data_IF_798765316589
#
_entry.id   IF_798765316589
#
_cell.length_a   1.000
_cell.length_b   1.000
_cell.length_c   1.000
_cell.angle_alpha   90.00
_cell.angle_beta   90.00
_cell.angle_gamma   90.00
#
_symmetry.space_group_name_H-M   'P 1'
#
loop_
_entity.id
_entity.type
_entity.pdbx_description
1 polymer ?
#
# COMPACT_ATOMS: atom_id res chain seq x y z
N UNK A 1 15.05 -6.65 -6.23
CA UNK A 1 14.79 -5.88 -5.23
C UNK A 1 13.61 -5.33 -5.83
N UNK A 2 12.58 -5.60 -6.03
CA UNK A 2 11.23 -4.96 -7.36
C UNK A 2 10.32 -4.86 -6.42
N UNK A 3 10.13 -5.25 -5.03
CA UNK A 3 8.92 -5.27 -4.29
C UNK A 3 8.57 -3.82 -3.54
N UNK A 4 8.92 -3.09 -3.21
CA UNK A 4 9.00 -2.19 -2.29
C UNK A 4 8.42 -0.94 -2.88
N UNK A 5 9.07 -0.60 -4.02
CA UNK A 5 9.00 0.92 -5.03
C UNK A 5 7.71 0.59 -6.19
N UNK A 6 7.04 -0.59 -6.53
CA UNK A 6 6.34 -1.20 -6.93
C UNK A 6 5.21 -1.04 -6.30
N UNK A 7 4.96 -1.29 -4.65
CA UNK A 7 4.04 -1.23 -3.50
C UNK A 7 3.77 0.31 -3.34
N UNK A 8 4.76 0.70 -3.58
CA UNK A 8 5.09 2.51 -3.10
C UNK A 8 4.10 3.28 -4.15
N UNK A 9 4.31 2.50 -5.32
CA UNK A 9 3.70 3.12 -6.69
C UNK A 9 2.49 2.98 -6.40
N UNK A 10 1.77 1.84 -5.69
CA UNK A 10 0.21 1.05 -5.91
C UNK A 10 0.25 2.00 -4.95
N UNK A 11 0.56 2.17 -3.72
CA UNK A 11 0.23 3.53 -2.53
C UNK A 11 0.13 4.55 -2.91
N UNK A 12 0.35 5.56 -3.56
CA UNK A 12 0.45 6.56 -4.35
C UNK A 12 -0.10 6.47 -5.45
N UNK A 13 -0.48 6.22 -5.83
CA UNK A 13 -1.86 6.08 -6.95
C UNK A 13 -3.22 5.70 -6.09
N UNK A 14 -3.52 5.11 -4.83
CA UNK A 14 -4.59 4.58 -4.54
C UNK A 14 -4.71 6.20 -3.68
N UNK A 15 -4.13 6.69 -3.25
CA UNK A 15 -3.81 8.08 -2.49
C UNK A 15 -4.70 8.06 -1.22
N UNK A 16 -4.33 6.76 -0.59
CA UNK A 16 -5.24 6.99 0.70
C UNK A 16 -6.09 8.08 1.67
N UNK A 17 -4.94 9.22 1.63
CA UNK A 17 -5.38 10.75 2.16
C UNK A 17 -5.14 11.70 1.17
N UNK A 18 -5.78 11.47 -0.03
CA UNK A 18 -5.54 12.30 -1.04
C UNK A 18 -4.28 13.90 -0.87
N UNK A 19 -3.06 12.78 -0.55
CA UNK A 19 -1.95 13.59 -0.44
C UNK A 19 -1.24 14.20 -1.60
N UNK A 20 -1.40 13.61 -2.45
CA UNK A 20 -0.74 14.02 -4.25
C UNK A 20 0.30 13.51 -3.96
N UNK A 21 1.00 12.50 -3.50
CA UNK A 21 2.71 12.17 -3.57
C UNK A 21 3.07 12.44 -4.92
N UNK A 22 4.43 12.98 -4.73
CA UNK A 22 5.16 13.55 -6.26
C UNK A 22 4.71 14.66 -6.56
N UNK A 23 3.11 15.26 -6.26
CA UNK A 23 3.15 16.39 -7.26
C UNK A 23 4.09 17.47 -6.83
N UNK A 24 3.92 18.87 -7.33
CA UNK A 24 4.56 19.86 -6.75
C UNK A 24 3.77 20.57 -5.77
N UNK A 25 2.43 20.65 -5.42
CA UNK A 25 1.84 20.67 -4.08
C UNK A 25 1.40 19.87 -3.47
N UNK A 26 2.09 18.46 -3.31
CA UNK A 26 1.48 17.63 -2.73
C UNK A 26 2.90 17.32 -1.41
N UNK A 27 2.50 16.08 -0.73
CA UNK A 27 3.55 15.28 -0.07
C UNK A 27 5.07 14.91 -0.95
N UNK A 28 6.18 14.40 -0.43
CA UNK A 28 6.77 13.66 -0.71
C UNK A 28 6.59 12.51 -1.38
N UNK A 29 7.02 11.75 -2.89
CA UNK A 29 6.92 10.40 -3.29
C UNK A 29 6.85 9.56 -2.53
N UNK A 30 7.68 9.51 -1.88
CA UNK A 30 8.35 8.36 -0.64
C UNK A 30 7.31 8.63 0.57
N UNK A 31 6.01 9.43 0.71
CA UNK A 31 5.08 9.17 1.67
C UNK A 31 4.97 8.30 2.66
N UNK A 32 4.18 7.26 1.95
CA UNK A 32 3.97 5.76 1.82
C UNK A 32 5.66 4.54 2.00
N UNK A 33 6.82 4.92 1.72
CA UNK A 33 7.47 4.01 1.75
C UNK A 33 7.58 3.11 2.98
N UNK A 34 7.38 3.75 4.06
CA UNK A 34 7.58 2.53 5.41
C UNK A 34 6.14 1.10 5.41
N UNK A 35 5.34 1.97 4.86
CA UNK A 35 4.27 0.98 4.83
C UNK A 35 4.42 0.07 3.57
N UNK A 36 4.89 0.94 2.59
CA UNK A 36 4.99 -0.39 1.43
C UNK A 36 6.27 -0.99 1.81
N UNK A 37 7.32 -0.79 2.20
CA UNK A 37 8.32 -1.64 2.91
C UNK A 37 7.61 -2.99 3.67
N UNK A 38 6.53 -2.89 4.75
CA UNK A 38 6.27 -3.72 5.41
C UNK A 38 5.22 -4.94 4.53
N UNK A 39 4.88 -3.77 3.54
CA UNK A 39 3.60 -5.14 3.25
C UNK A 39 4.67 -5.48 1.56
N UNK A 40 5.76 -5.10 1.36
CA UNK A 40 6.46 -5.88 0.40
C UNK A 40 7.45 -7.07 1.13
N UNK A 41 7.88 -6.72 2.44
CA UNK A 41 8.01 -7.97 3.29
C UNK A 41 6.99 -9.14 3.37
N UNK A 42 6.07 -8.72 3.31
CA UNK A 42 5.05 -10.08 3.59
C UNK A 42 4.70 -10.88 1.94
N UNK A 43 4.46 -9.90 1.30
CA UNK A 43 4.58 -9.86 -0.53
C UNK A 43 5.92 -11.33 -0.56
N UNK A 44 7.09 -10.90 -0.32
CA UNK A 44 8.09 -11.85 -0.50
C UNK A 44 8.29 -12.68 -0.08
N UNK A 45 8.03 -13.00 1.18
CA UNK A 45 7.76 -14.28 2.57
C UNK A 45 6.82 -15.06 1.64
N UNK A 46 5.35 -14.28 1.59
CA UNK A 46 4.05 -15.06 1.52
C UNK A 46 3.55 -15.24 -0.44
N UNK A 47 4.02 -14.14 -0.60
CA UNK A 47 3.80 -14.53 -2.57
C UNK A 47 2.70 -13.74 -2.40
N UNK A 48 2.07 -13.54 -1.51
CA UNK A 48 0.91 -12.94 -1.55
C UNK A 48 0.73 -12.09 -0.13
N UNK A 49 -0.46 -10.64 -0.32
CA UNK A 49 -1.17 -10.20 0.99
C UNK A 49 -2.55 -10.06 1.09
N UNK A 50 -3.17 -10.52 1.75
CA UNK A 50 -4.47 -10.77 2.48
C UNK A 50 -5.09 -9.05 2.57
N UNK A 51 -6.41 -8.99 2.53
CA UNK A 51 -6.78 -7.69 3.34
C UNK A 51 -6.45 -7.11 4.03
N UNK A 52 -6.67 -8.38 5.27
CA UNK A 52 -6.46 -8.43 6.83
C UNK A 52 -5.22 -7.83 7.15
N UNK A 53 -3.86 -8.70 6.50
CA UNK A 53 -2.73 -8.03 6.19
C UNK A 53 -2.88 -6.13 5.99
N UNK A 54 -3.18 -5.87 4.54
CA UNK A 54 -2.81 -4.69 4.60
C UNK A 54 -3.32 -3.31 5.45
N UNK A 55 -4.64 -3.69 6.11
CA UNK A 55 -5.43 -3.03 7.34
C UNK A 55 -4.72 -3.51 8.16
N UNK A 56 -3.97 -4.32 8.71
CA UNK A 56 -3.20 -4.79 9.87
C UNK A 56 -1.62 -3.67 9.74
N UNK A 57 -1.10 -4.01 8.73
CA UNK A 57 -0.12 -2.81 8.56
C UNK A 57 -0.48 -1.57 8.78
N UNK A 58 -1.69 -1.04 7.84
CA UNK A 58 -1.99 0.23 7.88
C UNK A 58 -2.33 0.91 9.31
N UNK A 59 -3.24 -0.25 10.27
CA UNK A 59 -3.55 0.27 11.92
C UNK A 59 -2.46 0.85 12.80
N UNK A 60 -1.27 -0.11 12.53
CA UNK A 60 0.08 -0.01 13.09
C UNK A 60 0.82 0.89 12.77
N UNK A 61 0.35 1.86 11.62
CA UNK A 61 0.75 2.95 11.08
C UNK A 61 0.27 4.55 11.61
N UNK A 62 -1.18 4.74 11.18
CA UNK A 62 -1.94 5.25 11.57
C UNK A 62 -3.07 5.08 12.85
N UNK A 63 -2.92 3.64 13.23
CA UNK A 63 -4.27 3.89 14.32
C UNK A 63 -5.63 4.10 13.77
N UNK A 64 -5.61 3.24 12.23
CA UNK A 64 -7.18 2.77 11.83
C UNK A 64 -6.61 1.88 10.54
N UNK A 65 -7.90 0.76 10.34
CA UNK A 65 -7.11 0.46 9.21
C UNK A 65 -7.56 0.85 7.84
N UNK A 66 -6.91 0.20 6.91
CA UNK A 66 -7.23 1.27 5.49
C UNK A 66 -8.39 1.16 4.98
N UNK A 67 -9.48 -0.06 5.29
CA UNK A 67 -10.51 -0.10 4.84
C UNK A 67 -11.44 1.01 5.10
N UNK A 68 -11.22 1.45 6.95
CA UNK A 68 -12.08 2.53 7.15
C UNK A 68 -11.63 3.69 6.38
N UNK A 69 -10.60 4.08 5.74
CA UNK A 69 -10.28 5.32 4.77
C UNK A 69 -10.50 5.10 3.88
N UNK A 70 -10.18 4.16 2.60
CA UNK A 70 -10.96 4.41 1.75
C UNK A 70 -11.83 2.76 1.26
N UNK A 71 -12.19 2.48 1.77
CA UNK A 71 -13.58 1.32 1.83
C UNK A 71 -12.83 0.40 0.88
N UNK A 72 -14.30 -0.69 1.61
CA UNK A 72 -13.47 -2.63 0.99
C UNK A 72 -13.54 -2.27 -0.50
N UNK A 73 -14.58 -1.76 -1.34
CA UNK A 73 -13.89 -1.65 -2.55
C UNK A 73 -12.52 -1.13 -3.08
N UNK A 74 -11.94 -0.44 -3.08
CA UNK A 74 -10.80 0.24 -3.21
C UNK A 74 -9.61 -0.81 -2.09
N UNK A 75 -9.83 -1.01 -0.97
CA UNK A 75 -8.80 -1.75 -0.48
C UNK A 75 -8.97 -3.18 -1.55
N UNK A 76 -10.13 -3.92 -1.96
CA UNK A 76 -10.14 -4.92 -2.46
C UNK A 76 -8.99 -5.04 -3.85
N UNK A 77 -9.08 -4.06 -4.41
CA UNK A 77 -8.82 -3.37 -5.80
C UNK A 77 -7.06 -3.12 -5.83
N UNK A 78 -7.08 -3.10 -4.45
CA UNK A 78 -5.65 -2.29 -4.02
C UNK A 78 -4.52 -3.68 -3.74
N UNK A 79 -5.02 -4.44 -3.35
CA UNK A 79 -4.72 -5.90 -2.60
C UNK A 79 -4.77 -6.56 -3.97
N UNK A 80 -5.77 -6.61 -4.90
CA UNK A 80 -5.58 -7.71 -6.21
C UNK A 80 -4.42 -6.97 -6.77
N UNK A 81 -4.31 -5.99 -6.96
CA UNK A 81 -3.30 -5.45 -7.39
C UNK A 81 -1.48 -5.27 -7.21
N UNK A 82 -1.22 -5.28 -5.59
CA UNK A 82 -0.26 -5.61 -5.02
C UNK A 82 -0.02 -7.05 -4.93
N UNK A 83 -0.73 -8.19 -5.32
CA UNK A 83 -0.85 -9.66 -5.50
C UNK A 83 -0.39 -9.70 -7.07
N UNK A 84 -0.71 -8.74 -7.95
CA UNK A 84 -0.16 -9.16 -9.25
C UNK A 84 1.28 -8.85 -9.44
N UNK A 85 1.87 -7.85 -8.91
CA UNK A 85 3.12 -7.34 -8.78
C UNK A 85 4.39 -8.42 -8.26
N UNK A 86 3.59 -9.83 -7.27
CA UNK A 86 4.23 -10.89 -6.78
C UNK A 86 4.77 -11.90 -8.10
N UNK A 87 3.81 -11.76 -9.02
CA UNK A 87 3.70 -12.54 -10.38
C UNK A 87 5.22 -12.29 -11.39
N UNK A 88 5.96 -13.24 -11.42
CA UNK A 88 7.40 -13.12 -12.52
C UNK A 88 6.12 -12.70 -13.91
#
# INVERSE_FOLDING_TARGET
>A
MLGVEAVLSALNEADPYGLQPGSPAGVPVDEYAREARDIAEILAQQGRVSQDDVDGIWESWFNEPLVDVIGIAEVTALVARMNSLARP
#
